data_IF_654650297602
#
_entry.id   IF_654650297602
#
_cell.length_a   1.000
_cell.length_b   1.000
_cell.length_c   1.000
_cell.angle_alpha   90.00
_cell.angle_beta   90.00
_cell.angle_gamma   90.00
#
_symmetry.space_group_name_H-M   'P 1'
#
loop_
_entity.id
_entity.type
_entity.pdbx_description
1 polymer ?
#
# COMPACT_ATOMS: atom_id res chain seq x y z
N UNK A 1 -29.37 20.19 15.44
CA UNK A 1 -28.64 20.72 14.36
C UNK A 1 -27.03 21.00 14.51
N UNK A 2 -26.64 19.76 13.66
CA UNK A 2 -25.19 19.56 13.98
C UNK A 2 -24.98 19.22 12.07
N UNK A 3 -23.87 20.35 11.90
CA UNK A 3 -23.27 21.28 10.63
C UNK A 3 -22.95 19.67 10.07
N UNK A 4 -23.26 20.18 8.63
CA UNK A 4 -22.77 18.56 7.67
C UNK A 4 -21.17 19.03 7.41
N UNK A 5 -20.64 17.62 8.35
CA UNK A 5 -18.86 17.58 7.83
C UNK A 5 -18.54 17.40 6.98
N UNK A 6 -18.54 18.41 5.79
CA UNK A 6 -17.73 18.04 4.47
C UNK A 6 -16.32 17.85 4.57
N UNK A 7 -16.21 16.27 4.56
CA UNK A 7 -15.07 15.47 4.71
C UNK A 7 -14.30 16.07 3.03
N UNK A 8 -12.86 16.03 3.84
CA UNK A 8 -11.73 16.57 3.03
C UNK A 8 -11.23 15.55 2.31
N UNK A 9 -12.37 15.22 1.23
CA UNK A 9 -12.07 14.28 -0.08
C UNK A 9 -11.61 14.96 -1.16
N UNK A 10 -10.96 16.51 -1.07
CA UNK A 10 -10.76 17.05 -2.20
C UNK A 10 -9.57 16.51 -3.33
N UNK A 11 -9.11 15.13 -3.53
CA UNK A 11 -8.06 14.91 -4.15
C UNK A 11 -7.45 13.62 -4.49
N UNK A 12 -8.42 12.78 -3.86
CA UNK A 12 -8.66 11.63 -3.54
C UNK A 12 -9.23 10.49 -5.16
N UNK A 13 -9.37 11.42 -6.15
CA UNK A 13 -10.57 10.78 -6.73
C UNK A 13 -10.15 10.26 -8.22
N UNK A 14 -9.05 9.60 -8.60
CA UNK A 14 -8.43 9.04 -9.49
C UNK A 14 -7.90 7.76 -9.62
N UNK A 15 -7.82 6.99 -8.63
CA UNK A 15 -6.95 5.66 -8.94
C UNK A 15 -7.71 4.13 -8.52
N UNK A 16 -9.43 4.29 -9.28
CA UNK A 16 -10.22 2.92 -8.98
C UNK A 16 -10.75 2.56 -10.02
N UNK A 17 -10.70 2.52 -11.63
CA UNK A 17 -11.24 1.96 -12.28
C UNK A 17 -10.36 1.42 -12.92
N UNK A 18 -10.92 0.08 -14.17
CA UNK A 18 -10.40 -0.97 -14.54
C UNK A 18 -9.26 -2.35 -13.88
N UNK A 19 -10.52 -2.85 -13.34
CA UNK A 19 -10.26 -4.23 -13.29
C UNK A 19 -11.47 -4.43 -14.10
N UNK A 20 -10.84 -5.15 -15.11
CA UNK A 20 -11.98 -5.98 -16.51
C UNK A 20 -11.20 -6.81 -17.42
N UNK A 21 -11.31 -7.98 -17.37
CA UNK A 21 -11.67 -8.87 -18.51
C UNK A 21 -10.37 -9.10 -19.79
N UNK A 22 -10.23 -10.64 -19.29
CA UNK A 22 -9.19 -10.77 -20.46
C UNK A 22 -9.32 -12.71 -20.09
N UNK A 23 -9.78 -13.43 -20.24
CA UNK A 23 -9.92 -15.26 -20.60
C UNK A 23 -9.29 -15.19 -22.07
N UNK A 24 -8.28 -15.45 -22.34
CA UNK A 24 -7.43 -15.87 -23.61
C UNK A 24 -6.85 -17.32 -23.57
N UNK A 25 -7.23 -18.32 -23.92
CA UNK A 25 -7.35 -19.55 -24.64
C UNK A 25 -5.88 -19.72 -24.78
N UNK A 26 -5.08 -21.18 -24.19
CA UNK A 26 -3.93 -21.42 -24.05
C UNK A 26 -4.35 -22.30 -25.60
N UNK A 27 -3.45 -22.27 -26.84
CA UNK A 27 -2.96 -22.73 -27.27
C UNK A 27 -1.38 -23.48 -27.66
N UNK A 28 -0.98 -24.78 -26.73
CA UNK A 28 -0.49 -25.44 -26.86
C UNK A 28 0.49 -26.11 -28.44
N UNK A 29 1.50 -25.07 -28.33
CA UNK A 29 2.48 -25.68 -29.87
C UNK A 29 3.29 -26.73 -29.81
N UNK A 30 3.52 -27.75 -29.89
CA UNK A 30 4.78 -28.42 -29.22
C UNK A 30 5.79 -28.62 -30.31
N UNK A 31 6.61 -27.13 -29.84
CA UNK A 31 8.02 -26.79 -30.03
C UNK A 31 9.09 -27.44 -29.48
N UNK A 32 10.12 -28.81 -29.75
CA UNK A 32 11.24 -29.00 -29.55
C UNK A 32 12.16 -27.92 -29.53
N UNK A 33 12.92 -27.24 -28.21
CA UNK A 33 14.00 -26.87 -28.05
C UNK A 33 15.30 -27.63 -28.24
N UNK A 34 15.95 -28.00 -29.02
CA UNK A 34 16.94 -28.40 -29.25
C UNK A 34 18.27 -27.06 -28.70
N UNK A 35 18.76 -27.50 -27.57
CA UNK A 35 19.48 -26.65 -26.75
C UNK A 35 19.85 -25.31 -26.42
N UNK A 36 19.04 -25.08 -25.74
CA UNK A 36 19.97 -24.45 -25.14
C UNK A 36 20.53 -24.34 -23.20
N UNK A 37 21.08 -24.19 -22.99
CA UNK A 37 22.38 -24.28 -22.22
C UNK A 37 22.11 -23.59 -20.58
N UNK A 38 21.61 -23.93 -19.68
CA UNK A 38 21.07 -22.81 -18.60
C UNK A 38 21.87 -21.80 -18.35
N UNK A 39 22.20 -20.84 -18.98
CA UNK A 39 22.60 -19.46 -18.60
C UNK A 39 21.99 -19.22 -16.92
N UNK A 40 23.13 -19.66 -16.38
CA UNK A 40 22.65 -19.06 -14.57
C UNK A 40 23.00 -17.65 -14.76
N UNK A 41 21.91 -16.65 -15.18
CA UNK A 41 21.55 -15.71 -14.93
C UNK A 41 21.24 -15.70 -13.21
N UNK A 42 22.10 -15.70 -12.61
CA UNK A 42 22.07 -15.11 -11.05
C UNK A 42 21.32 -13.88 -10.44
N UNK A 43 19.85 -13.55 -11.29
CA UNK A 43 19.17 -12.80 -10.62
C UNK A 43 19.30 -12.43 -9.55
N UNK A 44 20.12 -11.53 -9.11
CA UNK A 44 19.42 -11.45 -7.46
C UNK A 44 18.15 -10.32 -7.54
N UNK A 45 17.38 -11.44 -6.85
CA UNK A 45 16.03 -11.07 -7.24
C UNK A 45 15.62 -9.72 -6.10
N UNK A 46 15.59 -8.55 -7.00
CA UNK A 46 15.32 -7.38 -6.42
C UNK A 46 14.31 -7.81 -5.68
N UNK A 47 14.12 -7.99 -4.44
CA UNK A 47 12.70 -8.48 -3.35
C UNK A 47 12.02 -7.39 -2.89
N UNK A 48 10.97 -6.98 -3.86
CA UNK A 48 10.09 -5.83 -3.74
C UNK A 48 9.54 -5.45 -2.41
N UNK A 49 9.80 -4.40 -2.20
CA UNK A 49 10.05 -3.99 -0.36
C UNK A 49 8.46 -4.28 -0.01
N UNK A 50 8.63 -4.90 0.93
CA UNK A 50 7.22 -5.10 1.64
C UNK A 50 6.14 -3.94 2.30
N UNK A 51 5.41 -3.71 2.46
CA UNK A 51 4.03 -3.05 2.49
C UNK A 51 4.76 -2.24 3.70
N UNK A 52 5.25 -2.94 4.93
CA UNK A 52 5.47 -3.06 5.95
C UNK A 52 6.80 -1.52 5.86
N UNK A 53 7.70 -2.51 4.86
CA UNK A 53 9.95 -1.55 4.71
C UNK A 53 8.75 -0.43 4.25
N UNK A 54 7.73 -0.30 2.82
CA UNK A 54 7.35 0.90 2.59
C UNK A 54 7.36 2.18 3.26
N UNK A 55 6.36 1.70 4.32
CA UNK A 55 5.74 2.65 5.24
C UNK A 55 6.68 3.49 6.36
N UNK A 56 7.80 1.94 7.48
CA UNK A 56 8.74 2.58 7.76
C UNK A 56 9.49 3.12 6.98
N UNK A 57 9.93 3.07 6.23
CA UNK A 57 11.29 4.30 5.32
C UNK A 57 10.24 5.13 4.96
N UNK A 58 8.99 5.04 4.13
CA UNK A 58 8.42 6.26 4.46
C UNK A 58 8.15 7.35 5.25
N UNK A 59 7.80 6.90 5.81
CA UNK A 59 7.03 7.60 7.49
C UNK A 59 8.45 8.18 8.42
N UNK A 60 9.60 7.57 7.84
CA UNK A 60 10.81 7.83 8.89
C UNK A 60 10.75 7.53 9.80
N UNK A 61 10.06 6.13 10.34
CA UNK A 61 9.70 6.03 11.93
C UNK A 61 11.02 5.95 12.36
N UNK A 62 11.28 6.08 13.70
CA UNK A 62 12.59 6.20 14.60
C UNK A 62 12.10 5.62 15.96
N UNK A 63 10.96 5.34 16.22
CA UNK A 63 10.54 4.82 17.66
C UNK A 63 10.12 3.51 17.90
N UNK A 64 10.42 2.65 18.46
CA UNK A 64 9.84 1.40 18.86
C UNK A 64 7.81 1.39 18.22
N UNK A 65 7.17 2.29 19.37
CA UNK A 65 5.97 2.60 19.25
C UNK A 65 5.48 3.22 18.03
N UNK A 66 6.20 3.83 16.66
CA UNK A 66 5.87 3.92 15.84
C UNK A 66 6.11 2.73 14.51
N UNK A 67 7.08 1.80 14.86
CA UNK A 67 7.22 0.66 14.13
C UNK A 67 6.00 -0.20 14.71
N UNK A 68 5.73 -0.57 16.00
CA UNK A 68 4.38 -0.89 16.36
C UNK A 68 3.13 -0.59 15.82
N UNK A 69 2.61 0.66 16.08
CA UNK A 69 1.75 1.01 15.17
C UNK A 69 1.39 1.44 13.71
N UNK A 70 2.40 0.75 12.80
CA UNK A 70 3.16 0.34 11.39
C UNK A 70 2.64 -0.51 11.20
N UNK A 71 2.81 -1.82 12.25
CA UNK A 71 2.86 -3.19 11.90
C UNK A 71 1.33 -3.14 11.60
N UNK A 72 0.67 -3.08 13.30
CA UNK A 72 -0.46 -3.07 13.15
C UNK A 72 -1.66 -2.55 12.13
N UNK A 73 -0.94 -1.07 11.82
CA UNK A 73 -2.29 -0.83 10.62
C UNK A 73 -1.36 -1.71 9.11
N UNK A 74 -0.33 -2.50 8.65
CA UNK A 74 -0.28 -3.35 8.05
C UNK A 74 -1.23 -4.78 8.45
N UNK A 75 -1.13 -5.46 9.59
CA UNK A 75 -1.98 -6.70 9.84
C UNK A 75 -3.69 -6.21 9.44
N UNK A 76 -3.63 -5.04 9.94
CA UNK A 76 -5.61 -4.88 9.24
C UNK A 76 -5.65 -4.40 7.93
N UNK A 77 -4.35 -3.93 7.38
CA UNK A 77 -4.12 -3.84 5.43
C UNK A 77 -4.34 -5.21 5.12
N UNK A 78 -3.43 -6.80 5.33
CA UNK A 78 -3.72 -8.00 5.19
C UNK A 78 -4.77 -8.67 5.55
N UNK A 79 -5.49 -8.14 6.56
CA UNK A 79 -6.66 -8.84 7.32
C UNK A 79 -7.75 -8.14 5.87
N UNK A 80 -7.79 -6.92 5.25
CA UNK A 80 -8.75 -6.63 4.40
C UNK A 80 -9.38 -5.27 4.69
N UNK A 81 -9.15 -5.15 6.47
CA UNK A 81 -10.07 -3.90 6.90
C UNK A 81 -10.08 -3.03 6.71
N UNK A 82 -8.44 -2.73 6.15
CA UNK A 82 -7.81 -1.28 4.90
C UNK A 82 -7.14 -1.47 4.05
N UNK A 83 -7.90 -0.85 3.14
CA UNK A 83 -7.11 -0.74 1.70
C UNK A 83 -5.54 -0.63 1.55
N UNK A 84 -4.50 -1.23 1.28
CA UNK A 84 -3.33 -1.42 0.71
C UNK A 84 -2.66 0.34 0.06
N UNK A 85 -3.73 0.31 -0.97
CA UNK A 85 -3.68 1.81 -1.65
C UNK A 85 -4.01 3.12 -1.37
N UNK A 86 -5.10 3.07 -0.16
CA UNK A 86 -5.11 4.68 1.05
C UNK A 86 -4.69 4.68 1.56
N UNK A 87 -3.37 3.43 2.47
CA UNK A 87 -2.35 3.83 2.93
C UNK A 87 -1.17 4.05 2.21
N UNK A 88 -0.89 3.54 1.27
CA UNK A 88 0.24 4.24 0.37
C UNK A 88 0.04 5.85 0.26
N UNK A 89 -1.15 5.83 -0.44
CA UNK A 89 -1.59 7.02 -0.79
C UNK A 89 -1.85 8.10 0.24
N UNK A 90 -2.14 7.77 1.51
CA UNK A 90 -1.66 8.59 2.96
C UNK A 90 -0.63 8.97 3.21
N UNK A 91 0.31 8.00 3.39
CA UNK A 91 1.69 8.10 3.25
C UNK A 91 2.51 9.19 2.61
N UNK A 92 2.39 8.98 1.09
CA UNK A 92 2.13 10.16 0.35
C UNK A 92 1.97 11.51 0.54
N UNK A 93 0.59 11.46 1.00
CA UNK A 93 0.34 12.74 1.47
C UNK A 93 0.86 13.38 2.67
N UNK A 94 0.98 12.52 3.67
CA UNK A 94 1.95 12.89 5.11
C UNK A 94 3.63 13.40 4.08
N UNK A 95 3.83 12.71 3.81
CA UNK A 95 5.35 13.19 2.85
C UNK A 95 5.06 14.75 2.46
N UNK A 96 4.23 14.50 1.30
CA UNK A 96 3.90 16.33 0.98
C UNK A 96 3.28 17.40 1.98
N UNK A 97 2.73 16.87 3.49
CA UNK A 97 2.28 17.75 3.84
C UNK A 97 3.36 18.43 4.88
N UNK A 98 4.09 17.16 5.82
CA UNK A 98 5.71 17.29 6.58
C UNK A 98 6.19 16.47 6.23
N UNK A 99 7.67 16.72 5.51
CA UNK A 99 8.80 16.09 5.09
C UNK A 99 9.59 15.59 6.18
N UNK A 100 9.53 16.80 7.01
CA UNK A 100 10.42 16.50 8.02
C UNK A 100 10.00 15.49 9.21
N UNK A 101 8.64 15.68 9.41
CA UNK A 101 8.08 14.75 10.66
C UNK A 101 6.67 13.90 9.74
N UNK A 102 6.53 13.11 8.75
CA UNK A 102 5.66 12.27 8.15
C UNK A 102 4.50 11.37 9.23
N UNK A 103 5.31 11.07 10.22
CA UNK A 103 4.21 10.14 10.80
C UNK A 103 3.25 10.14 11.12
N UNK A 104 3.46 11.45 12.52
CA UNK A 104 2.06 11.69 13.04
C UNK A 104 0.87 12.25 12.73
N UNK A 105 1.11 12.86 10.82
CA UNK A 105 0.34 13.18 9.68
C UNK A 105 -0.18 11.62 9.32
N UNK A 106 0.56 10.93 9.03
CA UNK A 106 -0.38 9.65 8.67
C UNK A 106 -1.04 9.17 9.58
N UNK A 107 -0.43 8.94 11.07
CA UNK A 107 -1.09 8.15 12.06
C UNK A 107 -2.69 9.21 12.39
N UNK A 108 -2.99 10.16 12.57
CA UNK A 108 -4.02 10.94 12.33
C UNK A 108 -5.12 10.66 11.40
N UNK A 109 -4.29 10.76 10.18
CA UNK A 109 -5.18 10.17 8.59
C UNK A 109 -5.19 8.88 9.13
N UNK A 110 -4.45 7.97 9.45
CA UNK A 110 -5.14 6.68 9.33
C UNK A 110 -6.35 6.33 10.84
N UNK A 111 -5.94 7.06 11.57
CA UNK A 111 -6.95 7.02 13.07
C UNK A 111 -8.48 7.81 12.30
N UNK A 112 -8.47 8.27 11.96
CA UNK A 112 -9.55 9.30 11.44
C UNK A 112 -10.20 7.98 10.39
N UNK A 113 -9.96 7.96 9.11
CA UNK A 113 -10.64 6.38 8.55
C UNK A 113 -10.82 5.64 8.96
N UNK A 114 -9.91 4.67 9.78
CA UNK A 114 -10.17 3.67 10.73
C UNK A 114 -11.87 3.46 11.30
N UNK A 115 -11.56 4.99 12.04
CA UNK A 115 -12.97 5.49 12.53
C UNK A 115 -13.73 5.20 11.57
N UNK A 116 -13.98 5.55 10.67
CA UNK A 116 -15.11 5.72 9.09
C UNK A 116 -15.62 4.67 9.16
N UNK A 117 -14.38 3.85 8.50
CA UNK A 117 -14.61 2.33 8.17
C UNK A 117 -15.03 1.35 9.94
N UNK A 118 -15.04 1.30 10.57
CA UNK A 118 -15.12 1.01 12.19
C UNK A 118 -14.44 -0.17 12.24
N UNK A 119 -13.18 0.31 12.00
CA UNK A 119 -11.96 -0.20 12.19
C UNK A 119 -11.14 0.27 13.29
N UNK A 120 -10.70 -0.91 14.58
CA UNK A 120 -10.06 -0.19 15.99
C UNK A 120 -8.57 -0.41 15.27
N UNK A 121 -8.05 0.37 16.11
CA UNK A 121 -6.35 0.95 16.34
C UNK A 121 -5.77 1.30 17.22
#
# INVERSE_FOLDING_TARGET
MTQPKSYIYRSFGRFVLHNLLGLVVVTISLVAPLGEQPVLVSTVAAQEPTLQTTLETGLKCRKDAEFEFVGLVVEKVQAGELPRDLMIGTMRWAQKKKPEFPFPYFQFAVQKQAKALGVSL
#
